data_IF_009089414909
#
_entry.id   IF_009089414909
#
_cell.length_a   1.000
_cell.length_b   1.000
_cell.length_c   1.000
_cell.angle_alpha   90.00
_cell.angle_beta   90.00
_cell.angle_gamma   90.00
#
_symmetry.space_group_name_H-M   'P 1'
#
loop_
_entity.id
_entity.type
_entity.pdbx_description
1 polymer ?
#
# COMPACT_ATOMS: atom_id res chain seq x y z
N UNK A 1 9.74 9.41 3.75
CA UNK A 1 8.90 9.21 5.66
C UNK A 1 7.40 9.20 5.28
N UNK A 2 6.63 8.47 6.42
CA UNK A 2 5.56 7.97 6.36
C UNK A 2 4.55 8.66 6.78
N UNK A 3 3.53 9.46 6.26
CA UNK A 3 2.57 10.03 7.13
C UNK A 3 0.81 9.28 6.92
N UNK A 4 -0.10 9.55 8.13
CA UNK A 4 -1.09 9.13 7.93
C UNK A 4 -1.94 10.09 7.09
N UNK A 5 -2.86 9.47 6.44
CA UNK A 5 -3.85 10.06 5.07
C UNK A 5 -4.62 10.42 5.97
N UNK A 6 -5.30 8.90 5.81
CA UNK A 6 -7.03 8.74 6.16
C UNK A 6 -6.70 7.61 6.96
N UNK A 7 -7.87 7.38 7.61
CA UNK A 7 -8.27 6.28 8.53
C UNK A 7 -10.69 5.85 8.41
N UNK A 8 -10.50 4.88 8.09
CA UNK A 8 -12.02 4.19 7.94
C UNK A 8 -12.94 4.41 9.13
N UNK A 9 -13.77 4.51 9.68
CA UNK A 9 -14.55 4.19 10.77
C UNK A 9 -14.11 2.57 10.93
N UNK A 10 -13.97 1.98 10.50
CA UNK A 10 -13.58 0.46 10.72
C UNK A 10 -11.79 -0.06 10.44
N UNK A 11 -11.16 0.76 10.94
CA UNK A 11 -9.75 0.39 11.20
C UNK A 11 -9.86 -0.63 11.92
N UNK A 12 -8.67 -1.86 11.46
CA UNK A 12 -7.95 -2.75 12.28
C UNK A 12 -6.78 -2.33 13.18
N UNK A 13 -6.25 -1.01 13.03
CA UNK A 13 -4.94 -0.98 13.35
C UNK A 13 -5.35 0.48 15.12
N UNK A 14 -4.82 -0.01 16.13
CA UNK A 14 -4.38 0.67 17.09
C UNK A 14 -3.61 1.81 16.92
N UNK A 15 -3.83 3.00 17.74
CA UNK A 15 -2.98 4.42 17.52
C UNK A 15 -1.75 3.69 17.44
N UNK A 16 -1.37 2.48 18.25
CA UNK A 16 0.29 2.27 18.94
C UNK A 16 0.78 1.98 17.33
N UNK A 17 -0.45 0.79 16.98
CA UNK A 17 -0.11 0.25 15.53
C UNK A 17 0.18 1.20 14.43
N UNK A 18 -0.42 1.93 14.07
CA UNK A 18 -0.55 3.59 13.41
C UNK A 18 1.33 3.80 13.75
N UNK A 19 1.30 4.72 14.84
CA UNK A 19 2.80 4.76 15.25
C UNK A 19 3.99 4.37 14.92
N UNK A 20 3.68 3.27 15.29
CA UNK A 20 4.34 1.28 15.07
C UNK A 20 4.72 1.78 13.75
N UNK A 21 4.06 1.87 12.34
CA UNK A 21 4.13 2.00 11.03
C UNK A 21 4.91 3.08 10.20
N UNK A 22 4.52 4.40 11.29
CA UNK A 22 4.75 5.70 10.41
C UNK A 22 6.27 5.52 10.15
N UNK A 23 7.39 4.85 11.59
CA UNK A 23 8.98 4.65 11.30
C UNK A 23 9.72 4.18 10.41
N UNK A 24 8.44 2.99 9.65
CA UNK A 24 8.87 1.96 8.94
C UNK A 24 9.18 2.42 7.18
N UNK A 25 10.11 1.20 7.05
CA UNK A 25 10.78 1.36 5.43
C UNK A 25 10.37 0.51 4.85
N UNK A 26 10.12 0.61 3.41
CA UNK A 26 9.74 -0.27 2.79
C UNK A 26 10.79 0.15 1.72
N UNK A 27 11.44 -0.69 0.51
CA UNK A 27 12.09 -0.96 -0.42
C UNK A 27 11.33 -1.44 -1.52
N UNK A 28 11.07 -1.22 -2.76
CA UNK A 28 10.37 -1.39 -4.10
C UNK A 28 11.69 -1.09 -4.89
N UNK A 29 11.70 -2.36 -5.53
CA UNK A 29 12.80 -2.44 -6.82
C UNK A 29 12.29 -2.92 -7.89
N UNK A 30 12.70 -2.69 -8.96
CA UNK A 30 12.41 -3.53 -10.47
C UNK A 30 12.66 -5.21 -9.88
N UNK A 31 13.31 -5.57 -9.31
CA UNK A 31 14.04 -7.04 -9.24
C UNK A 31 14.18 -7.55 -7.55
N UNK A 32 13.61 -6.83 -6.44
CA UNK A 32 13.49 -6.70 -4.97
C UNK A 32 12.35 -5.90 -4.21
N UNK A 33 12.13 -6.64 -3.80
CA UNK A 33 11.19 -5.98 -2.46
C UNK A 33 11.77 -6.41 -1.54
N UNK A 34 11.68 -5.15 -0.18
CA UNK A 34 12.35 -5.50 0.75
C UNK A 34 10.99 -5.01 1.98
N UNK A 35 10.38 -5.82 2.51
CA UNK A 35 9.67 -5.30 4.09
C UNK A 35 10.14 -4.86 5.15
N UNK A 36 9.33 -3.53 6.21
CA UNK A 36 10.15 -3.73 7.83
C UNK A 36 10.58 -4.83 8.30
N UNK A 37 9.69 -5.71 8.07
CA UNK A 37 9.87 -6.55 8.89
C UNK A 37 11.02 -7.57 8.45
N UNK A 38 11.45 -7.29 7.81
CA UNK A 38 12.96 -8.39 6.89
C UNK A 38 12.23 -9.24 6.14
N UNK A 39 11.01 -9.35 5.83
CA UNK A 39 10.59 -10.04 4.61
C UNK A 39 11.27 -10.02 3.19
N UNK A 40 11.87 -10.42 2.13
CA UNK A 40 12.33 -10.52 1.37
C UNK A 40 11.63 -10.72 -0.10
N UNK A 41 11.62 -10.45 -1.13
CA UNK A 41 10.75 -10.88 -2.10
C UNK A 41 12.21 -10.46 -3.31
N UNK A 42 12.72 -11.69 -4.18
CA UNK A 42 13.47 -11.33 -5.50
C UNK A 42 12.73 -11.59 -6.62
N UNK A 43 13.23 -10.71 -7.49
CA UNK A 43 12.65 -11.01 -8.82
C UNK A 43 10.88 -10.48 -8.61
N UNK A 44 10.12 -9.77 -7.94
CA UNK A 44 9.00 -9.40 -7.73
C UNK A 44 8.22 -9.45 -9.08
N UNK A 45 7.04 -10.44 -9.38
CA UNK A 45 5.98 -9.76 -10.39
C UNK A 45 4.98 -8.50 -10.21
N UNK A 46 5.34 -7.31 -10.78
CA UNK A 46 4.20 -6.26 -10.32
C UNK A 46 3.57 -5.85 -11.81
N UNK A 47 2.12 -6.52 -10.66
CA UNK A 47 0.83 -6.11 -11.87
C UNK A 47 0.09 -5.04 -11.87
N UNK A 48 0.25 -4.12 -12.67
CA UNK A 48 -0.18 -2.92 -12.92
C UNK A 48 -1.78 -2.17 -13.57
N UNK A 49 -2.40 -1.63 -12.60
CA UNK A 49 -3.91 -1.76 -13.12
C UNK A 49 -3.66 0.15 -13.03
N UNK A 50 -4.77 0.37 -13.68
CA UNK A 50 -5.40 2.22 -13.90
C UNK A 50 -6.65 2.09 -13.15
N UNK A 51 -6.95 2.37 -11.86
CA UNK A 51 -8.21 2.80 -11.28
C UNK A 51 -8.25 3.73 -10.91
N UNK A 52 -10.22 3.99 -11.33
CA UNK A 52 -10.71 5.62 -11.73
C UNK A 52 -11.41 5.67 -9.87
N UNK A 53 -11.62 6.98 -9.40
CA UNK A 53 -12.38 6.67 -7.80
C UNK A 53 -13.66 5.87 -8.05
N UNK A 54 -14.59 5.68 -8.83
CA UNK A 54 -15.53 4.78 -8.46
C UNK A 54 -15.44 3.24 -8.29
N UNK A 55 -14.44 2.85 -9.13
CA UNK A 55 -14.27 1.50 -8.50
C UNK A 55 -13.10 1.55 -7.53
N UNK A 56 -12.08 2.44 -7.02
CA UNK A 56 -11.41 2.85 -5.72
C UNK A 56 -12.43 2.56 -4.54
N UNK A 57 -13.46 3.76 -4.74
CA UNK A 57 -14.68 3.29 -3.49
C UNK A 57 -15.37 2.07 -3.86
N UNK A 58 -15.60 1.41 -4.68
CA UNK A 58 -16.43 0.18 -4.59
C UNK A 58 -15.16 -0.73 -3.98
N UNK A 59 -14.45 -0.97 -4.21
CA UNK A 59 -13.34 -2.26 -4.28
C UNK A 59 -12.83 -2.02 -2.65
N UNK A 60 -12.69 -0.63 -2.08
CA UNK A 60 -12.54 -0.87 -0.08
C UNK A 60 -13.51 -0.86 0.51
N UNK A 61 -14.58 -1.39 0.19
CA UNK A 61 -15.99 -0.81 0.71
C UNK A 61 -15.57 0.63 1.83
N UNK A 62 -14.95 1.21 1.56
CA UNK A 62 -14.19 2.14 2.54
C UNK A 62 -14.60 3.75 1.96
N UNK A 63 -15.48 4.37 2.91
CA UNK A 63 -15.65 6.08 2.36
C UNK A 63 -14.25 6.66 2.31
N UNK A 64 -13.47 5.89 1.92
CA UNK A 64 -12.05 7.15 1.32
C UNK A 64 -12.23 7.52 -0.26
N UNK A 65 -12.03 8.32 -0.03
CA UNK A 65 -11.98 9.21 -1.84
C UNK A 65 -10.87 9.73 -1.83
N UNK A 66 -9.97 9.77 -3.03
CA UNK A 66 -9.13 10.11 -3.79
C UNK A 66 -9.37 11.63 -3.10
N UNK A 67 -9.84 12.82 -2.85
CA UNK A 67 -9.49 13.85 -2.45
C UNK A 67 -9.29 13.82 -1.24
N UNK A 68 -9.71 12.77 -0.16
CA UNK A 68 -9.18 12.32 1.49
C UNK A 68 -7.69 11.91 1.23
N UNK A 69 -6.73 11.63 0.22
CA UNK A 69 -5.62 10.55 -0.07
C UNK A 69 -5.08 12.03 -0.77
N UNK A 70 -5.54 13.19 -1.19
CA UNK A 70 -4.60 14.46 -2.11
C UNK A 70 -4.39 13.63 -3.27
N UNK A 71 -5.46 12.83 -4.06
CA UNK A 71 -5.46 12.43 -5.52
C UNK A 71 -5.94 13.81 -6.11
N UNK A 72 -5.81 14.37 -6.89
CA UNK A 72 -6.42 14.97 -7.60
C UNK A 72 -6.77 14.99 -8.76
N UNK A 73 -6.60 13.48 -9.36
CA UNK A 73 -6.54 13.19 -10.85
C UNK A 73 -7.51 12.40 -10.97
N UNK A 74 -8.08 11.79 -12.15
CA UNK A 74 -9.85 10.84 -12.13
C UNK A 74 -9.46 9.60 -12.14
N UNK A 75 -8.08 9.06 -12.40
CA UNK A 75 -7.53 7.76 -12.19
C UNK A 75 -6.03 7.86 -11.43
N UNK A 76 -5.43 6.69 -10.91
CA UNK A 76 -4.39 6.76 -10.42
C UNK A 76 -3.72 5.03 -10.57
N UNK A 77 -2.15 5.01 -10.95
CA UNK A 77 -1.89 3.30 -11.18
C UNK A 77 -1.83 2.98 -9.84
N UNK A 78 -2.24 1.88 -9.43
CA UNK A 78 -2.50 0.78 -8.35
C UNK A 78 -1.48 -0.10 -9.09
N UNK A 79 -0.27 -0.35 -7.67
CA UNK A 79 0.59 -1.81 -7.73
C UNK A 79 0.14 -3.32 -6.77
N UNK A 80 0.23 -4.03 -7.52
CA UNK A 80 0.12 -5.33 -6.48
C UNK A 80 1.34 -6.00 -7.19
N UNK A 81 2.25 -6.89 -5.72
CA UNK A 81 3.31 -7.29 -5.73
C UNK A 81 2.93 -9.08 -5.73
N UNK A 82 3.54 -9.20 -6.78
CA UNK A 82 3.61 -11.14 -6.45
C UNK A 82 4.62 -11.76 -6.90
N UNK A 83 4.88 -13.06 -6.31
CA UNK A 83 5.83 -14.00 -6.25
C UNK A 83 6.35 -13.86 -7.44
N UNK A 84 5.30 -14.71 -8.67
CA UNK A 84 5.85 -14.45 -9.85
C UNK A 84 4.00 -14.64 -10.60
N UNK A 85 4.39 -14.14 -11.96
CA UNK A 85 3.08 -14.24 -12.90
C UNK A 85 2.02 -15.22 -12.45
N UNK A 86 2.38 -16.33 -12.23
CA UNK A 86 1.41 -17.37 -12.11
C UNK A 86 0.50 -17.09 -10.96
N UNK A 87 1.13 -16.69 -10.08
CA UNK A 87 0.24 -16.32 -8.72
C UNK A 87 -0.77 -15.59 -8.15
N UNK A 88 -1.78 -16.08 -8.11
CA UNK A 88 -3.52 -16.53 -7.81
C UNK A 88 -3.63 -14.88 -6.98
N UNK A 89 -2.36 -14.91 -5.71
CA UNK A 89 -2.81 -13.69 -4.77
C UNK A 89 -1.53 -12.95 -4.57
N UNK A 90 -1.77 -11.86 -4.13
CA UNK A 90 -0.53 -10.47 -4.00
C UNK A 90 0.63 -11.36 -2.54
N UNK A 91 1.73 -10.89 -3.21
CA UNK A 91 2.42 -11.44 -1.93
C UNK A 91 2.46 -11.30 -1.09
N UNK A 92 1.87 -11.34 0.36
CA UNK A 92 1.50 -11.02 1.55
C UNK A 92 2.87 -12.02 2.37
N UNK A 93 3.95 -11.31 3.04
CA UNK A 93 5.09 -11.96 2.90
C UNK A 93 4.96 -12.83 4.61
N UNK A 94 5.26 -14.07 4.49
CA UNK A 94 5.25 -15.25 5.00
C UNK A 94 5.34 -15.20 6.91
N UNK A 95 5.82 -14.19 7.23
CA UNK A 95 6.00 -13.91 8.76
C UNK A 95 4.55 -13.79 9.85
N UNK A 96 4.81 -13.88 10.87
CA UNK A 96 3.93 -13.97 12.28
C UNK A 96 3.69 -12.16 12.52
N UNK A 97 4.30 -11.49 11.62
CA UNK A 97 4.16 -9.89 12.35
C UNK A 97 2.84 -9.61 12.10
N UNK A 98 2.29 -8.64 13.17
CA UNK A 98 1.13 -7.65 12.99
C UNK A 98 1.42 -6.41 11.77
N UNK A 99 0.10 -6.44 11.37
CA UNK A 99 0.27 -4.94 11.07
C UNK A 99 0.60 -4.84 9.09
N UNK A 100 0.86 -6.42 8.58
CA UNK A 100 1.40 -6.94 7.53
C UNK A 100 1.12 -5.86 6.30
N UNK A 101 2.00 -5.24 5.42
CA UNK A 101 1.55 -4.02 4.46
C UNK A 101 2.84 -4.03 3.35
N UNK A 102 2.42 -3.68 2.52
CA UNK A 102 3.43 -3.46 1.29
C UNK A 102 2.99 -4.60 -0.08
N UNK A 103 2.32 -5.43 -0.11
CA UNK A 103 1.73 -5.79 -1.18
C UNK A 103 0.96 -5.33 -1.91
N UNK A 104 0.51 -4.18 -2.04
CA UNK A 104 -0.02 -3.15 -2.65
C UNK A 104 0.36 -1.80 -2.23
N UNK A 105 0.24 -0.88 -3.56
CA UNK A 105 0.58 0.83 -3.48
C UNK A 105 -0.18 1.34 -4.45
N UNK A 106 -0.37 2.59 -4.34
CA UNK A 106 -1.10 3.41 -5.51
C UNK A 106 -0.21 4.62 -5.58
N UNK A 107 0.30 4.59 -6.61
CA UNK A 107 1.51 5.33 -7.53
C UNK A 107 0.60 6.94 -7.70
N UNK A 108 0.93 7.84 -6.51
CA UNK A 108 0.27 9.00 -5.92
C UNK A 108 0.89 10.29 -7.51
N UNK A 109 2.29 10.24 -7.23
CA UNK A 109 3.14 11.32 -7.58
C UNK A 109 4.73 10.51 -7.64
N UNK A 110 5.74 11.42 -8.23
CA UNK A 110 6.91 10.74 -8.67
C UNK A 110 7.62 10.76 -7.11
N UNK A 111 7.71 10.91 -6.66
CA UNK A 111 8.04 10.86 -4.99
C UNK A 111 7.31 10.31 -3.96
N UNK A 112 5.63 10.06 -4.38
CA UNK A 112 4.87 9.47 -3.27
C UNK A 112 3.70 8.66 -3.85
N UNK A 113 4.03 7.57 -2.85
CA UNK A 113 3.33 6.45 -3.17
C UNK A 113 2.06 6.19 -1.89
N UNK A 114 0.68 5.56 -2.22
CA UNK A 114 0.31 5.40 -0.99
C UNK A 114 0.08 3.95 -0.76
N UNK A 115 -0.65 3.71 0.45
CA UNK A 115 -0.31 2.19 0.80
C UNK A 115 -1.91 2.37 1.83
N UNK A 116 -2.57 1.08 1.08
CA UNK A 116 -3.64 1.17 2.07
C UNK A 116 -3.80 -0.31 3.46
N UNK A 117 -4.04 -0.61 4.51
CA UNK A 117 -3.83 -1.62 5.05
C UNK A 117 -4.76 -1.58 5.97
N UNK A 118 -5.69 -2.36 5.78
CA UNK A 118 -7.07 -2.48 7.58
C UNK A 118 -7.85 -1.21 7.84
N UNK A 119 -8.01 -0.63 6.83
CA UNK A 119 -8.94 0.34 6.83
C UNK A 119 -7.74 2.05 6.63
N UNK A 120 -6.67 1.84 6.76
CA UNK A 120 -5.85 2.74 6.64
C UNK A 120 -4.77 3.32 5.69
N UNK A 121 -4.79 4.21 5.39
CA UNK A 121 -4.11 4.77 4.25
C UNK A 121 -2.55 5.45 4.79
N UNK A 122 -1.60 5.36 4.26
CA UNK A 122 -0.17 5.98 4.69
C UNK A 122 0.27 6.31 3.79
N UNK A 123 0.38 7.97 3.31
CA UNK A 123 1.75 8.36 2.24
C UNK A 123 2.74 7.71 2.74
N UNK A 124 3.68 7.09 1.58
CA UNK A 124 5.43 6.69 1.47
C UNK A 124 5.88 7.77 0.72
N UNK A 125 7.07 8.58 1.38
CA UNK A 125 7.73 9.82 0.56
C UNK A 125 8.85 9.14 0.32
N UNK A 126 9.45 8.71 -0.92
CA UNK A 126 10.90 8.46 -1.66
C UNK A 126 11.70 9.35 -0.80
N UNK A 127 12.90 8.16 -0.32
CA UNK A 127 14.42 8.98 0.11
C UNK A 127 15.53 8.76 -0.90
#
# INVERSE_FOLDING_TARGET
MKKLLASTQTTTHSEEDIQYLLNKEITYAADLVTLYFGAVLNNPYYKVYSVGEEKFLSDNDSEITFKQLGIETKSVTEILVYENEQSKSPWIGYETEKNKMGWSFIIKDKDTLIMGSGGDYFELVRK
#
